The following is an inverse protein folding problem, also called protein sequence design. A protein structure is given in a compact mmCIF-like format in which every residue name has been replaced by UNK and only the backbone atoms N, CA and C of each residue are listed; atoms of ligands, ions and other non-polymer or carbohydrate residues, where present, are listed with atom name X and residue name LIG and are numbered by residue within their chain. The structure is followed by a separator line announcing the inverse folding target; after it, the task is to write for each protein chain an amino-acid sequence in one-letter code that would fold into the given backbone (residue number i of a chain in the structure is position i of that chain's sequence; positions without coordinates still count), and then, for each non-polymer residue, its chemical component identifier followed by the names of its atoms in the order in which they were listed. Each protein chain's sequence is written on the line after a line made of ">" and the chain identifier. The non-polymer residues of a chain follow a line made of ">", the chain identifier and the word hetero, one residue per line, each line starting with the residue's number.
data_IF_521851719652
#
_entry.id   IF_521851719652
#
_cell.length_a   1.000
_cell.length_b   1.000
_cell.length_c   1.000
_cell.angle_alpha   90.00
_cell.angle_beta   90.00
_cell.angle_gamma   90.00
#
_symmetry.space_group_name_H-M   'P 1'
#
loop_
_entity.id
_entity.type
_entity.pdbx_description
1 polymer ?
#
# COMPACT_ATOMS: atom_id res chain seq x y z
N UNK A 1 33.64 -42.50 20.53
CA UNK A 1 33.77 -42.33 19.19
C UNK A 1 34.97 -41.18 19.17
N UNK A 2 35.88 -41.67 18.74
CA UNK A 2 37.59 -40.53 19.03
C UNK A 2 37.50 -39.87 17.18
N UNK A 3 36.72 -38.59 17.56
CA UNK A 3 36.65 -38.26 15.65
C UNK A 3 38.17 -38.11 15.29
N UNK A 4 38.36 -38.77 14.30
CA UNK A 4 39.82 -38.80 13.38
C UNK A 4 39.91 -37.26 13.30
N UNK A 5 41.15 -36.82 13.57
CA UNK A 5 41.07 -34.97 13.30
C UNK A 5 41.30 -34.85 11.65
N UNK A 6 42.21 -35.50 10.69
CA UNK A 6 41.98 -35.51 9.44
C UNK A 6 40.57 -35.22 9.24
N UNK A 7 39.60 -36.23 9.17
CA UNK A 7 38.71 -36.27 8.61
C UNK A 7 37.75 -34.78 8.33
N UNK A 8 37.70 -34.40 9.90
CA UNK A 8 37.29 -32.88 10.51
C UNK A 8 37.70 -31.86 9.80
N UNK A 9 39.06 -32.11 9.35
CA UNK A 9 39.89 -31.04 8.53
C UNK A 9 39.31 -30.89 6.77
N UNK A 10 39.36 -31.94 6.48
CA UNK A 10 38.54 -32.66 5.29
C UNK A 10 37.05 -31.95 5.04
N UNK A 11 36.24 -32.12 5.92
CA UNK A 11 35.23 -31.53 6.25
C UNK A 11 35.02 -30.20 5.84
N UNK A 12 36.05 -29.29 6.99
CA UNK A 12 35.73 -27.63 6.84
C UNK A 12 36.82 -27.54 5.25
N UNK A 13 37.79 -28.20 4.83
CA UNK A 13 38.12 -28.15 3.49
C UNK A 13 36.91 -27.66 2.47
N UNK A 14 35.99 -28.93 2.20
CA UNK A 14 34.96 -29.16 1.46
C UNK A 14 33.68 -27.93 1.59
N UNK A 15 33.77 -27.49 3.16
CA UNK A 15 32.51 -27.18 3.24
C UNK A 15 32.89 -25.30 2.66
N UNK A 16 34.06 -24.78 3.26
CA UNK A 16 34.96 -23.70 2.90
C UNK A 16 34.98 -23.33 1.43
N UNK A 17 35.41 -24.79 0.63
CA UNK A 17 35.79 -24.44 -0.84
C UNK A 17 33.89 -24.31 -1.61
N UNK A 18 32.52 -24.94 -0.96
CA UNK A 18 31.36 -24.54 -1.15
C UNK A 18 30.83 -23.06 -0.90
N UNK A 19 31.50 -22.53 -0.18
CA UNK A 19 30.84 -21.24 0.47
C UNK A 19 31.69 -20.46 -0.23
N UNK A 20 33.17 -20.32 -0.60
CA UNK A 20 33.57 -19.99 -1.45
C UNK A 20 32.65 -19.63 -3.26
N UNK A 21 32.65 -21.06 -3.37
CA UNK A 21 31.92 -20.70 -5.00
C UNK A 21 30.67 -20.30 -4.65
N UNK A 22 29.80 -20.38 -3.88
CA UNK A 22 28.33 -19.86 -3.91
C UNK A 22 28.68 -18.70 -3.82
N UNK A 23 29.26 -18.16 -2.90
CA UNK A 23 29.85 -16.48 -2.63
C UNK A 23 30.56 -15.88 -3.71
N UNK A 24 30.98 -16.41 -4.45
CA UNK A 24 31.47 -16.06 -6.17
C UNK A 24 29.89 -15.87 -7.07
N UNK A 25 29.29 -16.84 -6.81
CA UNK A 25 27.84 -17.18 -7.53
C UNK A 25 26.74 -16.79 -7.23
N UNK A 26 27.14 -15.11 -6.08
CA UNK A 26 26.50 -14.12 -5.76
C UNK A 26 25.15 -14.94 -4.98
N UNK A 27 25.21 -16.07 -4.51
CA UNK A 27 24.42 -17.32 -3.72
C UNK A 27 24.60 -16.80 -1.97
N UNK A 28 24.76 -15.32 -1.66
CA UNK A 28 24.87 -14.96 -0.49
C UNK A 28 23.96 -16.03 0.59
N UNK A 29 22.91 -16.11 0.83
CA UNK A 29 22.39 -17.19 1.56
C UNK A 29 23.25 -18.42 2.07
N UNK A 30 23.31 -19.34 0.70
CA UNK A 30 24.04 -20.08 1.13
C UNK A 30 25.42 -20.29 1.41
N UNK A 31 26.17 -19.21 0.62
CA UNK A 31 27.72 -19.22 1.04
C UNK A 31 27.52 -19.05 2.76
N UNK A 32 27.05 -17.89 3.43
CA UNK A 32 26.74 -17.96 4.80
C UNK A 32 26.76 -19.05 5.43
N UNK A 33 25.95 -19.73 4.99
CA UNK A 33 25.80 -21.17 5.93
C UNK A 33 26.78 -22.42 5.32
N UNK A 34 27.16 -22.49 4.47
CA UNK A 34 28.95 -23.07 4.29
C UNK A 34 30.37 -22.80 5.34
N UNK A 35 30.29 -20.99 5.10
CA UNK A 35 31.04 -20.37 6.16
C UNK A 35 30.87 -20.68 7.47
N UNK A 36 29.65 -20.75 7.98
CA UNK A 36 29.39 -21.14 9.32
C UNK A 36 29.65 -22.64 9.71
N UNK A 37 29.64 -23.54 8.76
CA UNK A 37 29.96 -25.39 8.81
C UNK A 37 31.32 -25.42 8.80
N UNK A 38 32.28 -24.60 8.36
CA UNK A 38 33.75 -24.61 7.87
C UNK A 38 34.37 -23.97 9.15
N UNK A 39 33.58 -22.98 9.50
CA UNK A 39 33.99 -22.68 10.88
C UNK A 39 33.61 -23.23 12.09
N UNK A 40 32.45 -24.23 12.30
CA UNK A 40 32.23 -25.23 13.20
C UNK A 40 33.01 -26.25 13.15
N UNK A 41 33.46 -27.19 11.79
CA UNK A 41 34.41 -27.69 11.48
C UNK A 41 35.53 -27.90 12.32
N UNK A 42 36.21 -26.60 11.80
CA UNK A 42 37.41 -25.39 12.13
C UNK A 42 37.69 -25.94 13.98
N UNK A 43 36.36 -25.53 14.60
CA UNK A 43 36.30 -25.42 15.89
C UNK A 43 36.33 -26.77 16.52
N UNK A 44 35.83 -27.70 15.95
CA UNK A 44 35.44 -28.89 16.46
C UNK A 44 37.73 -29.62 16.33
N UNK A 45 38.12 -29.72 15.17
CA UNK A 45 39.44 -29.91 14.95
C UNK A 45 40.10 -28.92 16.32
N UNK A 46 40.13 -27.84 16.14
CA UNK A 46 40.92 -27.81 17.60
C UNK A 46 40.42 -27.99 18.64
N UNK A 47 39.15 -28.04 18.99
CA UNK A 47 38.92 -29.12 20.26
C UNK A 47 39.74 -30.58 20.41
N UNK A 48 39.59 -31.23 19.42
CA UNK A 48 39.73 -32.63 19.10
C UNK A 48 41.31 -32.56 18.50
N UNK A 49 42.41 -31.78 18.80
CA UNK A 49 43.50 -32.28 18.44
C UNK A 49 44.28 -31.85 19.80
N UNK A 50 45.23 -32.98 19.70
CA UNK A 50 46.30 -33.43 20.96
C UNK A 50 47.31 -31.80 21.11
N UNK A 51 48.04 -31.46 22.14
CA UNK A 51 48.14 -30.69 22.51
C UNK A 51 49.96 -30.38 21.66
N UNK A 52 50.61 -31.00 20.90
CA UNK A 52 51.42 -31.35 19.98
C UNK A 52 50.90 -30.43 18.77
N UNK A 53 49.64 -30.29 18.38
CA UNK A 53 49.33 -29.63 17.06
C UNK A 53 48.91 -28.13 17.17
N UNK A 54 50.02 -27.40 16.08
CA UNK A 54 49.71 -26.08 16.13
C UNK A 54 48.06 -25.74 15.50
N UNK A 55 47.30 -25.32 16.28
CA UNK A 55 45.50 -25.11 16.58
C UNK A 55 45.72 -23.45 16.01
N UNK A 56 46.24 -22.40 16.15
CA UNK A 56 46.69 -21.04 15.83
C UNK A 56 45.44 -20.98 14.56
N UNK A 57 46.30 -21.54 13.37
CA UNK A 57 45.83 -21.71 12.05
C UNK A 57 43.99 -21.76 11.57
N UNK A 58 43.84 -22.59 12.75
CA UNK A 58 42.59 -23.42 12.46
C UNK A 58 41.67 -22.16 13.34
N UNK A 59 41.93 -21.93 14.26
CA UNK A 59 41.43 -20.59 14.91
C UNK A 59 41.20 -19.01 14.19
N UNK A 60 42.08 -18.79 13.73
CA UNK A 60 42.01 -17.84 12.73
C UNK A 60 41.33 -18.18 11.62
N UNK A 61 41.15 -19.16 11.03
CA UNK A 61 40.50 -19.65 9.61
C UNK A 61 38.99 -19.87 10.50
N UNK A 62 38.49 -19.77 11.53
CA UNK A 62 37.39 -20.13 11.80
C UNK A 62 36.42 -18.61 12.02
N UNK A 63 37.21 -18.05 12.71
CA UNK A 63 36.92 -16.57 13.10
C UNK A 63 36.79 -15.94 11.65
N UNK A 64 37.70 -15.74 10.70
CA UNK A 64 37.29 -15.57 9.19
C UNK A 64 36.26 -15.67 8.26
N UNK A 65 36.11 -17.27 9.01
CA UNK A 65 34.91 -17.49 8.03
C UNK A 65 33.30 -17.14 8.81
N UNK A 66 33.76 -16.94 10.44
CA UNK A 66 32.52 -16.48 10.74
C UNK A 66 32.10 -15.04 10.39
N UNK A 67 33.09 -14.42 10.67
CA UNK A 67 33.04 -13.07 9.60
C UNK A 67 32.51 -12.64 8.31
N UNK A 68 32.95 -13.66 7.50
CA UNK A 68 32.18 -13.55 6.37
C UNK A 68 30.67 -14.32 6.62
N UNK A 69 30.37 -14.86 7.15
CA UNK A 69 29.61 -15.07 6.95
C UNK A 69 28.26 -14.55 8.16
N UNK A 70 28.62 -13.55 8.88
CA UNK A 70 28.37 -12.44 9.61
C UNK A 70 27.85 -10.82 8.44
N UNK A 71 29.05 -10.71 7.50
CA UNK A 71 28.50 -9.95 6.68
C UNK A 71 27.65 -10.24 5.90
N UNK A 72 28.07 -11.90 4.96
CA UNK A 72 26.66 -11.57 4.16
C UNK A 72 25.48 -12.20 4.77
N UNK A 73 24.91 -12.02 5.96
CA UNK A 73 23.88 -11.66 6.50
C UNK A 73 23.37 -10.56 6.72
N UNK A 74 23.87 -9.61 6.54
CA UNK A 74 24.03 -8.39 7.11
C UNK A 74 23.86 -7.28 5.88
N UNK A 75 24.67 -8.16 4.71
CA UNK A 75 24.43 -7.44 3.23
C UNK A 75 23.58 -8.27 3.03
N UNK A 76 22.97 -9.28 2.93
CA UNK A 76 21.38 -9.84 3.00
C UNK A 76 19.87 -9.33 3.31
N UNK A 77 20.29 -8.71 4.50
CA UNK A 77 19.07 -8.40 5.02
C UNK A 77 19.11 -7.03 4.72
N UNK A 78 20.40 -6.33 4.72
CA UNK A 78 20.04 -4.64 3.72
C UNK A 78 19.85 -4.65 2.57
N UNK A 79 20.02 -5.46 1.57
CA UNK A 79 19.19 -5.91 0.28
C UNK A 79 17.73 -5.96 0.10
N UNK A 80 17.75 -7.04 1.50
CA UNK A 80 16.06 -7.30 1.43
C UNK A 80 15.12 -6.58 1.67
N UNK A 81 15.29 -5.71 2.64
CA UNK A 81 15.23 -4.39 3.18
C UNK A 81 14.68 -3.32 2.22
N UNK A 82 15.88 -2.98 1.58
CA UNK A 82 15.73 -2.22 0.29
C UNK A 82 14.34 -2.73 -0.65
N UNK A 83 14.70 -3.86 -1.06
CA UNK A 83 13.94 -4.42 -1.98
C UNK A 83 12.14 -4.22 -1.49
N UNK A 84 12.21 -4.77 -0.28
CA UNK A 84 10.53 -4.37 0.48
C UNK A 84 10.38 -2.74 0.55
N UNK A 85 11.12 -2.40 0.83
CA UNK A 85 10.75 -0.61 0.44
C UNK A 85 10.69 -0.14 -0.71
N UNK A 86 11.17 -1.02 -1.94
CA UNK A 86 11.12 -0.34 -3.05
C UNK A 86 9.72 -1.11 -3.53
N UNK A 87 9.40 -2.39 -3.37
CA UNK A 87 8.15 -3.12 -3.57
C UNK A 87 6.93 -2.12 -2.81
N UNK A 88 7.16 -1.77 -1.44
CA UNK A 88 6.17 -0.93 -0.96
C UNK A 88 5.93 0.11 -1.93
N UNK A 89 7.03 1.20 -2.26
CA UNK A 89 6.57 1.89 -2.92
C UNK A 89 6.13 1.76 -3.93
N UNK A 90 6.58 0.93 -5.15
CA UNK A 90 5.92 0.84 -5.99
C UNK A 90 4.38 0.20 -6.04
N UNK A 91 4.08 -0.35 -4.96
CA UNK A 91 2.92 -0.80 -4.81
C UNK A 91 1.80 0.57 -4.12
N UNK A 92 2.71 1.67 -3.34
CA UNK A 92 1.67 2.34 -2.90
C UNK A 92 0.98 3.38 -4.30
N UNK A 93 2.18 3.70 -5.51
CA UNK A 93 2.02 4.45 -6.42
C UNK A 93 0.93 3.74 -7.38
N UNK A 94 0.69 2.21 -7.35
CA UNK A 94 -0.19 2.23 -8.01
C UNK A 94 -1.73 2.32 -7.33
N UNK A 95 -1.83 1.66 -6.49
CA UNK A 95 -3.12 2.26 -5.47
C UNK A 95 -3.30 3.94 -5.58
N UNK A 96 -2.24 4.73 -5.38
CA UNK A 96 -2.50 5.97 -5.81
C UNK A 96 -3.04 6.47 -7.59
N UNK A 97 -2.38 5.67 -8.05
CA UNK A 97 -3.12 5.97 -9.40
C UNK A 97 -4.68 5.27 -9.88
N UNK A 98 -4.73 4.21 -9.31
CA UNK A 98 -6.25 3.62 -8.86
C UNK A 98 -7.34 4.28 -8.12
N UNK A 99 -6.93 5.00 -7.41
CA UNK A 99 -7.88 5.98 -6.38
C UNK A 99 -8.45 7.14 -7.13
N UNK A 100 -6.71 7.49 -8.10
CA UNK A 100 -7.07 8.92 -9.26
C UNK A 100 -8.37 8.31 -9.77
N UNK A 101 -8.38 6.99 -10.63
CA UNK A 101 -9.22 6.64 -11.51
C UNK A 101 -10.65 6.71 -11.16
N UNK A 102 -11.06 6.25 -10.33
CA UNK A 102 -11.88 5.83 -9.42
C UNK A 102 -12.75 7.42 -9.16
N UNK A 103 -11.57 8.10 -8.90
CA UNK A 103 -12.48 9.44 -8.29
C UNK A 103 -12.61 10.59 -9.53
N UNK A 104 -11.90 10.50 -10.92
CA UNK A 104 -12.29 10.70 -11.89
C UNK A 104 -13.44 9.43 -12.81
N UNK A 105 -13.84 8.65 -12.49
CA UNK A 105 -15.45 7.59 -12.26
C UNK A 105 -16.07 8.60 -11.93
N UNK A 106 -15.89 8.47 -10.50
CA UNK A 106 -17.05 9.51 -9.98
C UNK A 106 -17.78 10.90 -10.53
N UNK A 107 -16.45 11.81 -10.92
CA UNK A 107 -17.02 13.03 -11.28
C UNK A 107 -17.41 12.46 -12.30
N UNK A 108 -17.09 11.54 -13.57
CA UNK A 108 -17.72 11.44 -15.07
C UNK A 108 -19.55 10.89 -14.62
N UNK A 109 -19.91 10.02 -13.29
CA UNK A 109 -20.87 9.61 -13.96
C UNK A 109 -21.46 11.09 -12.90
N UNK A 110 -21.33 11.82 -12.16
CA UNK A 110 -21.69 13.29 -11.26
C UNK A 110 -22.06 14.19 -12.52
N UNK A 111 -21.58 14.34 -13.56
CA UNK A 111 -21.57 14.85 -14.76
C UNK A 111 -20.57 15.98 -14.88
N UNK A 112 -19.50 16.11 -14.05
CA UNK A 112 -18.55 16.96 -13.75
C UNK A 112 -17.34 16.57 -14.64
N UNK A 113 -17.47 16.75 -16.41
CA UNK A 113 -16.85 16.55 -17.23
C UNK A 113 -15.49 17.09 -16.86
N UNK A 114 -15.58 18.13 -16.92
CA UNK A 114 -14.13 19.18 -16.81
C UNK A 114 -12.92 18.66 -15.58
N UNK A 115 -13.87 17.92 -14.53
CA UNK A 115 -13.11 17.31 -13.34
C UNK A 115 -12.44 16.03 -13.60
N UNK A 116 -13.12 15.65 -14.14
CA UNK A 116 -13.47 13.81 -14.70
C UNK A 116 -12.10 14.21 -15.83
N UNK A 117 -12.00 15.00 -16.59
CA UNK A 117 -11.16 15.02 -17.51
C UNK A 117 -9.65 15.30 -16.65
N UNK A 118 -9.42 16.00 -15.84
CA UNK A 118 -8.40 16.72 -15.58
C UNK A 118 -8.11 15.06 -14.20
N UNK A 119 -8.84 14.94 -13.78
CA UNK A 119 -8.25 13.24 -12.97
C UNK A 119 -8.04 11.97 -13.52
N UNK A 120 -8.59 12.11 -15.03
CA UNK A 120 -7.91 11.04 -15.79
C UNK A 120 -7.08 11.30 -16.33
N UNK A 121 -6.52 12.46 -16.80
CA UNK A 121 -5.06 13.25 -17.16
C UNK A 121 -3.81 12.95 -15.87
N UNK A 122 -4.33 13.24 -14.76
CA UNK A 122 -3.89 13.09 -13.28
C UNK A 122 -3.05 11.94 -13.23
N UNK A 123 -4.13 10.63 -13.33
CA UNK A 123 -4.13 9.17 -12.79
C UNK A 123 -3.14 8.54 -14.16
N UNK A 124 -2.98 8.89 -15.82
CA UNK A 124 -2.06 8.85 -16.86
C UNK A 124 -0.95 9.04 -16.63
N UNK A 125 -1.03 10.39 -16.35
CA UNK A 125 0.42 11.00 -15.89
C UNK A 125 1.31 10.19 -14.76
N UNK A 126 0.77 9.90 -13.25
CA UNK A 126 1.13 8.85 -12.09
C UNK A 126 1.55 7.32 -12.80
N UNK A 127 0.42 7.31 -13.86
CA UNK A 127 0.40 5.74 -14.15
C UNK A 127 1.95 5.53 -15.39
N UNK A 128 2.21 6.77 -15.59
CA UNK A 128 3.44 6.52 -16.44
C UNK A 128 4.31 7.10 -16.09
N UNK A 129 4.70 7.69 -14.89
CA UNK A 129 5.77 7.95 -14.19
C UNK A 129 6.05 6.77 -13.18
N UNK A 130 5.15 6.14 -12.59
CA UNK A 130 5.53 4.98 -11.99
C UNK A 130 6.16 3.60 -12.90
N UNK A 131 5.48 4.00 -14.07
CA UNK A 131 5.98 2.73 -15.15
C UNK A 131 7.55 2.60 -15.24
N UNK A 132 7.86 3.98 -15.48
CA UNK A 132 9.35 4.06 -15.87
C UNK A 132 10.14 3.80 -14.53
N UNK A 133 9.71 3.72 -13.41
CA UNK A 133 10.21 3.85 -11.42
C UNK A 133 10.48 2.37 -11.30
N UNK A 134 9.41 1.68 -11.47
CA UNK A 134 9.26 0.26 -11.18
C UNK A 134 9.87 -0.93 -12.32
N UNK A 135 10.51 -1.66 -11.71
CA UNK A 135 11.02 -2.94 -12.39
C UNK A 135 9.88 -4.25 -12.64
N UNK A 136 9.13 -3.98 -12.02
CA UNK A 136 8.13 -5.15 -11.83
C UNK A 136 6.86 -5.30 -12.87
N UNK A 137 7.34 -6.35 -13.92
CA UNK A 137 6.59 -6.30 -15.14
C UNK A 137 4.73 -6.45 -14.64
N UNK A 138 4.56 -7.52 -13.66
CA UNK A 138 3.53 -7.14 -13.45
C UNK A 138 2.67 -5.83 -13.34
N UNK A 139 3.14 -5.55 -12.37
CA UNK A 139 3.11 -3.88 -12.22
C UNK A 139 3.34 -3.18 -12.96
N UNK A 140 4.06 -3.48 -13.87
CA UNK A 140 4.10 -1.92 -15.15
C UNK A 140 2.56 -2.04 -16.07
N UNK A 141 2.49 -3.92 -16.23
CA UNK A 141 0.87 -4.18 -17.03
C UNK A 141 -0.33 -3.79 -16.80
N UNK A 142 -0.24 -3.36 -15.13
CA UNK A 142 -1.36 -3.03 -14.20
C UNK A 142 -1.45 -1.67 -14.71
N UNK A 143 -0.56 -0.89 -14.35
CA UNK A 143 -0.40 0.44 -14.78
C UNK A 143 -0.90 0.90 -16.22
N UNK A 144 -0.44 0.35 -16.99
CA UNK A 144 -0.34 0.36 -18.61
C UNK A 144 -1.76 0.38 -18.86
N UNK A 145 -2.46 -0.78 -18.30
CA UNK A 145 -3.91 -0.88 -18.93
C UNK A 145 -4.80 -0.09 -17.60
N UNK A 146 -4.33 0.81 -16.72
CA UNK A 146 -4.91 1.80 -15.81
C UNK A 146 -4.90 3.08 -16.81
N UNK A 147 -3.74 3.04 -17.56
CA UNK A 147 -3.61 4.46 -17.86
C UNK A 147 -4.32 4.24 -19.38
N UNK A 148 -4.24 3.48 -20.12
CA UNK A 148 -5.11 3.33 -21.63
C UNK A 148 -6.72 3.50 -21.23
N UNK A 149 -7.24 3.01 -19.83
CA UNK A 149 -8.75 2.76 -19.71
C UNK A 149 -8.78 4.42 -19.30
N UNK A 150 -7.98 5.04 -18.77
CA UNK A 150 -8.34 6.49 -18.19
C UNK A 150 -8.16 7.31 -19.46
N UNK A 151 -7.20 7.15 -20.57
CA UNK A 151 -6.85 7.99 -21.76
C UNK A 151 -8.43 7.81 -22.39
N UNK A 152 -8.57 6.00 -23.05
CA UNK A 152 -9.86 6.26 -23.48
C UNK A 152 -10.88 6.82 -23.31
N UNK A 153 -11.06 6.95 -22.20
CA UNK A 153 -12.44 7.93 -21.01
C UNK A 153 -12.43 9.24 -21.98
N UNK A 154 -11.11 9.68 -21.41
CA UNK A 154 -10.94 11.36 -21.38
C UNK A 154 -10.89 11.40 -22.65
N UNK A 155 -10.88 10.79 -23.79
CA UNK A 155 -10.91 11.46 -24.72
C UNK A 155 -12.06 11.28 -25.41
N UNK A 156 -13.11 10.32 -25.07
CA UNK A 156 -14.82 10.19 -25.30
C UNK A 156 -15.26 11.50 -24.95
N UNK A 157 -14.36 12.03 -23.67
CA UNK A 157 -15.02 13.34 -22.66
C UNK A 157 -14.83 14.46 -23.33
N UNK A 158 -13.26 14.70 -23.84
CA UNK A 158 -13.19 15.47 -24.72
C UNK A 158 -13.40 15.97 -26.21
N UNK A 159 -14.19 15.01 -26.46
CA UNK A 159 -14.82 14.67 -28.15
C UNK A 159 -13.77 14.80 -29.00
N UNK A 160 -12.38 14.10 -29.00
CA UNK A 160 -11.21 13.75 -29.74
C UNK A 160 -11.50 12.09 -30.51
N UNK A 161 -11.37 12.15 -31.57
CA UNK A 161 -12.32 11.23 -32.06
C UNK A 161 -10.68 9.80 -32.25
N UNK A 162 -10.94 9.17 -31.80
CA UNK A 162 -10.10 8.04 -31.80
C UNK A 162 -9.33 8.15 -33.41
N UNK A 163 -7.82 7.54 -33.76
CA UNK A 163 -7.35 6.97 -34.30
C UNK A 163 -8.14 6.09 -35.32
N UNK A 164 -8.91 5.77 -36.45
CA UNK A 164 -9.30 4.67 -37.44
C UNK A 164 -8.42 3.52 -37.21
N UNK A 165 -9.37 2.80 -37.03
CA UNK A 165 -8.40 1.05 -36.77
C UNK A 165 -9.32 -0.49 -36.33
N UNK A 166 -10.54 0.06 -37.35
CA UNK A 166 -11.24 -1.46 -37.13
C UNK A 166 -12.66 -1.28 -37.12
N UNK A 167 -13.59 -1.72 -38.27
CA UNK A 167 -15.09 -1.55 -37.88
C UNK A 167 -15.51 -2.97 -37.26
N UNK A 168 -16.29 -2.94 -35.75
CA UNK A 168 -17.91 -4.07 -35.58
C UNK A 168 -18.20 -4.19 -34.63
N UNK A 169 -19.62 -4.34 -34.44
CA UNK A 169 -20.58 -3.33 -35.19
C UNK A 169 -21.62 -2.92 -33.60
N UNK A 170 -22.41 -2.01 -34.36
CA UNK A 170 -23.37 -1.01 -33.28
C UNK A 170 -23.88 -1.70 -32.62
N UNK A 171 -24.09 -0.78 -31.25
CA UNK A 171 -24.96 -0.74 -29.99
C UNK A 171 -25.81 0.36 -30.33
N UNK A 172 -26.70 -0.23 -30.32
CA UNK A 172 -28.23 1.17 -30.77
C UNK A 172 -28.11 2.32 -29.70
N UNK A 173 -27.75 3.30 -29.68
CA UNK A 173 -28.31 4.06 -29.08
C UNK A 173 -29.81 4.50 -28.72
N UNK A 174 -30.35 3.72 -27.80
CA UNK A 174 -31.79 4.13 -27.18
C UNK A 174 -31.83 5.24 -26.25
N UNK A 175 -31.87 6.53 -26.66
CA UNK A 175 -32.25 7.61 -25.67
C UNK A 175 -33.71 7.25 -25.55
N UNK A 176 -34.15 6.37 -23.98
CA UNK A 176 -35.86 6.82 -24.42
C UNK A 176 -36.05 8.85 -24.06
N UNK A 177 -36.58 9.13 -25.38
CA UNK A 177 -37.58 10.70 -25.14
C UNK A 177 -38.41 10.59 -24.13
N UNK A 178 -38.54 11.46 -22.74
CA UNK A 178 -40.38 11.31 -22.14
C UNK A 178 -40.21 12.97 -22.44
N UNK A 179 -41.35 13.74 -22.69
CA UNK A 179 -42.13 14.46 -23.22
C UNK A 179 -41.87 15.66 -21.77
N UNK A 180 -42.13 16.80 -22.51
CA UNK A 180 -42.03 18.05 -21.15
C UNK A 180 -43.59 17.98 -21.25
N UNK A 181 -43.56 18.30 -20.06
CA UNK A 181 -45.10 19.10 -19.35
C UNK A 181 -45.14 20.03 -18.34
N UNK A 182 -45.83 20.82 -18.15
CA UNK A 182 -45.54 22.20 -17.41
C UNK A 182 -45.60 22.72 -16.03
N UNK A 183 -45.37 23.76 -15.31
CA UNK A 183 -45.47 23.98 -13.94
C UNK A 183 -47.38 23.96 -13.65
N UNK A 184 -47.52 23.18 -12.25
CA UNK A 184 -47.81 23.95 -11.13
C UNK A 184 -49.25 23.38 -10.22
N UNK A 185 -49.00 23.71 -9.04
CA UNK A 185 -49.69 23.47 -7.57
C UNK A 185 -49.39 22.33 -6.90
N UNK A 186 -48.29 22.96 -6.04
CA UNK A 186 -49.28 22.42 -4.35
C UNK A 186 -50.25 20.98 -3.72
N UNK A 187 -49.28 20.61 -2.71
CA UNK A 187 -49.65 20.28 -1.65
C UNK A 187 -50.39 18.80 -1.39
N UNK A 188 -50.57 18.14 0.03
CA UNK A 188 -49.68 16.90 0.13
C UNK A 188 -50.61 15.92 0.46
N UNK A 189 -50.00 14.48 0.09
CA UNK A 189 -50.10 13.29 0.59
C UNK A 189 -49.85 12.14 0.90
N UNK A 190 -49.20 11.63 1.92
CA UNK A 190 -49.34 10.34 2.71
C UNK A 190 -48.21 9.01 1.25
N UNK A 191 -47.34 8.59 1.75
CA UNK A 191 -46.38 7.81 0.96
C UNK A 191 -46.07 6.38 2.23
N UNK A 192 -46.98 5.76 1.60
CA UNK A 192 -46.82 4.13 2.07
C UNK A 192 -45.74 3.53 2.12
N UNK A 193 -44.56 3.45 2.53
CA UNK A 193 -43.55 2.97 2.28
C UNK A 193 -43.07 1.11 1.96
N UNK A 194 -43.42 0.42 0.95
CA UNK A 194 -42.91 -0.71 0.50
C UNK A 194 -41.58 -0.43 0.40
N UNK A 195 -40.57 -1.43 1.31
CA UNK A 195 -39.30 -1.37 0.96
C UNK A 195 -38.85 -2.40 0.48
N UNK A 196 -38.19 -2.05 -0.88
CA UNK A 196 -37.62 -2.63 -1.38
C UNK A 196 -35.78 -1.79 -1.73
N UNK A 197 -35.49 -2.20 -0.54
CA UNK A 197 -33.53 -1.67 -0.36
C UNK A 197 -32.67 -2.14 -1.85
N UNK A 198 -33.22 -1.31 -2.35
CA UNK A 198 -31.79 -0.79 -3.32
C UNK A 198 -30.31 -0.59 -2.61
N UNK A 199 -29.87 -1.36 -1.99
CA UNK A 199 -28.65 -0.30 -1.22
C UNK A 199 -27.86 0.35 -2.48
N UNK A 200 -27.27 1.68 -2.06
CA UNK A 200 -26.39 2.48 -2.54
C UNK A 200 -25.45 1.93 -2.25
N UNK A 201 -24.07 1.77 -3.12
CA UNK A 201 -22.80 1.08 -2.82
C UNK A 201 -21.91 1.94 -2.20
N UNK A 202 -21.35 1.92 -1.04
CA UNK A 202 -20.53 2.20 -0.50
C UNK A 202 -19.14 3.13 -1.18
N UNK A 203 -19.66 4.44 -2.04
CA UNK A 203 -18.39 5.04 -2.40
C UNK A 203 -17.18 5.13 -1.30
N UNK A 204 -15.88 4.92 -2.45
CA UNK A 204 -14.48 4.96 -1.58
C UNK A 204 -14.01 5.84 -1.97
N UNK A 205 -13.99 7.19 -1.54
CA UNK A 205 -12.77 7.83 -1.89
C UNK A 205 -13.34 9.53 -2.93
N UNK A 206 -14.86 9.80 -2.92
CA UNK A 206 -15.46 10.97 -3.50
C UNK A 206 -16.62 11.54 -2.41
N UNK A 207 -16.26 12.29 -2.21
CA UNK A 207 -17.21 13.80 -1.30
C UNK A 207 -18.31 14.04 -2.05
N UNK A 208 -18.58 13.62 -3.70
CA UNK A 208 -19.43 14.43 -5.06
C UNK A 208 -20.77 14.00 -4.15
N UNK A 209 -21.01 12.95 -3.44
CA UNK A 209 -22.23 12.55 -2.72
C UNK A 209 -22.64 13.48 -1.75
N UNK A 210 -21.34 13.63 -0.52
CA UNK A 210 -21.62 14.24 0.61
C UNK A 210 -22.38 15.58 0.17
N UNK A 211 -23.57 15.59 1.16
CA UNK A 211 -24.19 17.22 1.39
C UNK A 211 -24.00 17.74 2.72
N UNK A 212 -23.67 18.54 2.60
CA UNK A 212 -23.05 19.47 4.03
C UNK A 212 -24.40 19.51 4.53
N UNK A 213 -24.76 19.09 6.00
CA UNK A 213 -26.18 19.31 6.34
C UNK A 213 -26.09 20.92 7.60
N UNK A 214 -26.47 21.89 6.99
CA UNK A 214 -26.39 23.28 7.18
C UNK A 214 -26.53 24.27 6.64
N UNK A 215 -25.54 25.68 6.74
CA UNK A 215 -25.75 26.67 6.19
C UNK A 215 -24.19 26.42 5.52
N UNK A 216 -24.65 26.46 4.46
CA UNK A 216 -23.30 26.57 2.47
C UNK A 216 -21.86 27.01 3.60
N UNK A 217 -22.72 28.04 3.63
CA UNK A 217 -21.33 29.68 4.32
C UNK A 217 -21.67 30.05 5.97
N UNK A 218 -21.19 29.63 7.14
CA UNK A 218 -21.37 30.20 8.01
C UNK A 218 -20.49 31.72 7.90
N UNK A 219 -21.11 32.82 8.87
CA UNK A 219 -20.61 33.99 8.96
C UNK A 219 -19.36 34.36 9.67
N UNK A 220 -18.43 35.34 9.94
CA UNK A 220 -16.70 35.05 10.24
C UNK A 220 -17.74 35.51 11.81
N UNK A 221 -18.50 35.55 11.90
CA UNK A 221 -18.81 35.52 13.88
C UNK A 221 -19.27 34.02 14.24
N UNK A 222 -20.33 33.82 13.24
CA UNK A 222 -20.26 32.20 13.38
C UNK A 222 -19.01 31.17 13.87
N UNK A 223 -18.34 31.67 12.49
CA UNK A 223 -17.26 30.47 12.42
C UNK A 223 -16.02 31.51 13.86
N UNK A 224 -15.61 32.25 14.31
CA UNK A 224 -15.35 32.80 15.38
C UNK A 224 -15.66 31.82 16.17
N UNK A 225 -16.84 31.84 16.77
CA UNK A 225 -17.71 31.23 18.01
C UNK A 225 -17.54 29.54 17.60
N UNK A 226 -17.92 29.06 16.67
CA UNK A 226 -17.68 27.50 16.07
C UNK A 226 -16.03 27.25 16.77
N UNK A 227 -15.51 28.33 16.23
CA UNK A 227 -13.40 28.10 16.91
C UNK A 227 -13.28 28.32 18.14
N UNK A 228 -14.44 28.89 19.05
CA UNK A 228 -13.58 29.06 20.14
C UNK A 228 -14.78 27.89 20.98
N UNK A 229 -15.83 27.41 20.88
CA UNK A 229 -16.83 25.86 21.22
C UNK A 229 -16.25 24.82 20.78
N UNK A 230 -15.51 24.85 19.70
CA UNK A 230 -15.38 23.33 19.30
C UNK A 230 -14.37 22.70 19.73
N UNK A 231 -13.92 22.76 20.95
CA UNK A 231 -12.81 22.48 21.43
C UNK A 231 -13.34 20.98 22.47
N UNK A 232 -12.63 19.73 21.99
CA UNK A 232 -12.90 18.81 22.97
C UNK A 232 -11.56 18.13 23.72
N UNK A 233 -11.72 17.83 24.83
CA UNK A 233 -10.31 17.71 25.45
C UNK A 233 -9.12 18.66 24.80
N UNK A 234 -8.91 20.24 24.22
CA UNK A 234 -8.12 20.48 23.86
C UNK A 234 -7.94 20.46 22.64
N UNK A 235 -8.48 19.61 22.08
CA UNK A 235 -8.36 19.07 20.45
C UNK A 235 -9.72 19.96 19.75
N UNK A 236 -9.13 20.36 18.71
CA UNK A 236 -9.63 21.11 18.08
C UNK A 236 -10.42 20.69 16.95
N UNK A 237 -12.07 20.53 16.86
CA UNK A 237 -12.92 19.88 15.80
C UNK A 237 -13.99 20.93 15.28
N UNK A 238 -12.90 21.25 13.97
CA UNK A 238 -13.54 22.19 13.01
C UNK A 238 -14.88 21.13 12.40
N UNK A 239 -16.25 22.42 12.13
CA UNK A 239 -17.38 21.66 11.89
C UNK A 239 -17.34 21.48 9.90
N UNK A 240 -17.71 20.44 9.51
CA UNK A 240 -17.28 20.06 7.98
C UNK A 240 -18.03 21.07 7.15
N UNK A 241 -17.15 22.25 5.92
CA UNK A 241 -17.82 23.13 5.13
C UNK A 241 -17.72 22.69 3.95
N UNK A 242 -18.28 23.20 3.14
CA UNK A 242 -18.15 23.13 1.75
C UNK A 242 -16.48 22.90 1.08
N UNK A 243 -15.80 23.64 1.74
CA UNK A 243 -14.18 23.62 1.49
C UNK A 243 -13.69 22.05 1.83
N UNK A 244 -14.20 21.63 2.18
CA UNK A 244 -13.84 20.02 2.90
C UNK A 244 -13.88 19.62 1.63
N UNK A 245 -15.52 19.74 0.92
CA UNK A 245 -15.45 18.53 -0.26
C UNK A 245 -14.31 18.46 -1.83
N UNK A 246 -13.83 19.66 -1.86
CA UNK A 246 -12.63 19.47 -2.70
C UNK A 246 -11.37 18.85 -2.04
N UNK A 247 -11.26 18.73 -0.65
CA UNK A 247 -10.21 18.44 0.01
C UNK A 247 -9.53 17.39 -0.52
N UNK A 248 -8.19 17.03 -1.12
CA UNK A 248 -7.75 15.90 -1.45
C UNK A 248 -6.98 15.09 -0.73
N UNK A 249 -7.53 13.90 -0.19
CA UNK A 249 -6.72 13.07 0.85
C UNK A 249 -5.01 12.14 0.33
N UNK A 250 -4.74 13.08 -0.87
CA UNK A 250 -3.72 12.68 -1.82
C UNK A 250 -2.47 12.95 -1.31
N UNK A 251 -2.00 12.59 0.40
CA UNK A 251 -0.51 13.22 0.44
C UNK A 251 0.47 12.45 0.02
N UNK A 252 1.34 13.36 -0.24
CA UNK A 252 2.77 12.90 -0.75
C UNK A 252 3.72 12.52 0.36
N UNK A 253 3.64 12.92 1.71
CA UNK A 253 3.84 12.35 2.99
C UNK A 253 2.43 11.93 3.47
N UNK A 254 2.69 10.79 4.33
CA UNK A 254 1.87 10.64 5.43
C UNK A 254 1.35 11.15 6.55
N UNK A 255 -0.10 12.10 6.49
CA UNK A 255 -0.96 12.47 7.35
C UNK A 255 0.06 11.79 8.86
N UNK A 256 0.26 12.87 9.69
CA UNK A 256 0.77 12.66 11.19
C UNK A 256 -0.38 13.63 11.86
N UNK A 257 -0.63 13.07 12.83
CA UNK A 257 -1.51 13.76 13.74
C UNK A 257 -0.79 14.78 14.52
N UNK A 258 -1.05 16.16 14.46
CA UNK A 258 -0.90 17.17 15.45
C UNK A 258 -0.37 17.19 16.82
N UNK A 259 -1.40 16.43 17.38
CA UNK A 259 -1.71 16.29 18.54
C UNK A 259 -1.23 14.57 19.67
N UNK A 260 -0.53 14.14 18.26
CA UNK A 260 0.60 12.74 18.66
C UNK A 260 -0.59 11.56 18.43
N UNK A 261 -0.34 10.76 19.41
CA UNK A 261 -0.95 9.87 19.48
C UNK A 261 -1.38 9.13 20.56
N UNK A 262 -2.55 8.56 20.34
CA UNK A 262 -4.09 8.30 21.19
C UNK A 262 -3.48 7.44 22.84
N UNK A 263 -3.30 8.22 24.03
CA UNK A 263 -2.90 8.34 25.05
C UNK A 263 -3.92 6.75 25.31
N UNK A 264 -3.08 6.09 25.69
CA UNK A 264 -3.97 4.81 25.84
C UNK A 264 -3.53 4.27 27.69
N UNK A 265 -5.18 4.02 28.02
CA UNK A 265 -5.12 3.01 29.56
C UNK A 265 -3.83 2.35 30.02
N UNK A 266 -3.86 1.65 31.09
CA UNK A 266 -3.05 1.05 31.89
C UNK A 266 -3.17 -0.26 31.31
N UNK A 267 -4.24 -0.94 30.77
CA UNK A 267 -5.15 -1.68 30.33
C UNK A 267 -4.23 -2.09 28.88
N UNK A 268 -4.54 -1.59 28.29
CA UNK A 268 -4.47 -1.07 27.04
C UNK A 268 -2.97 -1.24 26.45
N UNK A 269 -2.07 -0.68 27.20
CA UNK A 269 -0.38 -0.76 27.44
C UNK A 269 -0.42 -1.93 27.52
N UNK A 270 -0.57 -2.57 28.46
CA UNK A 270 0.13 -4.03 28.62
C UNK A 270 -0.24 -5.62 27.40
N UNK A 271 -1.32 -4.79 26.60
CA UNK A 271 -1.93 -5.02 24.91
C UNK A 271 -1.39 -4.82 24.02
N UNK A 272 -0.87 -3.53 24.26
CA UNK A 272 -0.85 -2.37 22.84
C UNK A 272 1.11 -3.17 22.57
N UNK A 273 1.45 -3.55 21.29
CA UNK A 273 2.37 -3.58 20.78
C UNK A 273 3.00 -1.85 19.91
N UNK A 274 2.38 -1.15 19.18
CA UNK A 274 2.86 -0.07 18.40
C UNK A 274 1.63 0.68 17.77
N UNK A 275 2.38 1.51 17.65
CA UNK A 275 1.24 2.22 16.20
C UNK A 275 2.17 2.26 15.37
N UNK A 276 1.22 1.40 13.81
CA UNK A 276 2.10 1.51 12.93
C UNK A 276 0.45 1.66 11.77
N UNK A 277 1.04 2.11 10.90
CA UNK A 277 0.74 2.00 9.85
C UNK A 277 0.01 0.79 8.75
N UNK A 278 -1.13 0.93 8.46
CA UNK A 278 -1.15 -0.45 7.81
C UNK A 278 -0.25 -1.11 6.53
N UNK A 279 -0.04 0.08 5.70
CA UNK A 279 1.17 -0.09 4.63
C UNK A 279 2.40 -0.63 5.34
N UNK A 280 2.78 -1.07 6.72
CA UNK A 280 4.03 -0.97 7.02
C UNK A 280 4.28 -2.58 7.53
N UNK A 281 3.08 -2.74 7.79
CA UNK A 281 3.47 -4.66 8.42
C UNK A 281 2.36 -5.08 7.34
N UNK A 282 1.70 -4.80 6.37
CA UNK A 282 0.86 -5.55 5.54
C UNK A 282 0.35 -4.83 4.48
N UNK A 283 1.07 -5.71 2.76
CA UNK A 283 1.17 -5.33 1.33
C UNK A 283 -0.38 -5.00 1.11
N UNK A 284 -1.72 -5.73 1.74
CA UNK A 284 -2.91 -5.57 0.85
C UNK A 284 -3.73 -5.92 2.31
N UNK A 285 -4.19 -4.24 2.78
CA UNK A 285 -4.39 -4.60 4.26
C UNK A 285 -6.00 -4.50 3.92
N UNK A 286 -6.95 -5.70 4.61
CA UNK A 286 -8.08 -5.51 3.91
C UNK A 286 -8.96 -5.45 5.60
N UNK A 287 -10.12 -4.92 5.54
CA UNK A 287 -10.61 -4.40 6.60
C UNK A 287 -12.20 -5.36 7.07
N UNK A 288 -12.21 -6.01 6.07
CA UNK A 288 -12.72 -7.58 6.40
C UNK A 288 -12.21 -8.52 6.03
N UNK A 289 -12.94 -9.69 6.43
CA UNK A 289 -12.35 -11.05 6.47
C UNK A 289 -13.54 -11.89 5.85
N UNK A 290 -13.25 -11.47 4.14
CA UNK A 290 -14.00 -12.03 3.11
C UNK A 290 -14.78 -11.15 2.20
N UNK A 291 -15.46 -11.70 1.73
CA UNK A 291 -16.57 -10.96 0.70
C UNK A 291 -17.55 -9.88 1.11
N UNK A 292 -17.48 -9.80 2.36
CA UNK A 292 -18.73 -9.62 3.05
C UNK A 292 -18.40 -9.35 4.82
N UNK A 293 -18.75 -8.09 5.06
CA UNK A 293 -18.84 -7.82 6.44
C UNK A 293 -19.91 -8.60 7.61
N UNK A 294 -19.43 -9.51 7.96
CA UNK A 294 -19.58 -10.71 9.19
C UNK A 294 -19.76 -9.73 10.53
N UNK A 295 -20.76 -9.75 11.32
CA UNK A 295 -21.11 -9.29 12.01
C UNK A 295 -21.15 -9.96 13.60
N UNK A 296 -20.28 -10.77 13.34
CA UNK A 296 -19.48 -11.88 14.32
C UNK A 296 -17.94 -12.14 14.54
N UNK A 297 -17.54 -10.77 13.32
CA UNK A 297 -16.10 -10.52 13.63
C UNK A 297 -16.66 -9.40 14.37
N UNK A 298 -17.14 -8.83 14.83
CA UNK A 298 -16.84 -7.35 15.35
C UNK A 298 -17.19 -7.65 17.31
N UNK A 299 -15.69 -7.50 17.84
CA UNK A 299 -15.44 -7.99 19.12
C UNK A 299 -15.45 -6.98 19.92
N UNK A 300 -16.55 -6.63 20.76
CA UNK A 300 -16.22 -4.91 21.65
C UNK A 300 -15.72 -5.45 22.68
N UNK A 301 -14.82 -4.60 23.23
CA UNK A 301 -13.65 -4.84 24.24
C UNK A 301 -14.44 -3.98 25.37
#
# INVERSE_FOLDING_TARGET
>A
MSWNVEDIVEDALTSSSRAVQFDKDGKQEVAAFYYREAAKFLALAVNSAGDGVNKEPWRNKAEEYEQRAKELDQTGAKERALAHTEQSASQKQLQQCHFLFLQALDADESGNQDEAVDLYSRAIQLGLAAKKTTTDVELQEKLTNLARKALERAEELKGIPAPEGKPQPGRVSVQPRLPALDENQSTPSVVRSSAQASRPPLHRGSSAHLKVTGQANYTEEEKRVLLQTSRINNIEYLPFMSVDLDERFQYTLPFTDRDGLLALSPKQHKNFSKWTRPSDFCTEPKMVVGQHVDCFSIKQT
#
